data_IF_853726167778
#
_entry.id   IF_853726167778
#
_cell.length_a   1.000
_cell.length_b   1.000
_cell.length_c   1.000
_cell.angle_alpha   90.00
_cell.angle_beta   90.00
_cell.angle_gamma   90.00
#
_symmetry.space_group_name_H-M   'P 1'
#
loop_
_entity.id
_entity.type
_entity.pdbx_description
1 polymer ?
#
# COMPACT_ATOMS: atom_id res chain seq x y z
N UNK A 1 -2.00 -3.89 -21.25
CA UNK A 1 -2.12 -3.17 -20.09
C UNK A 1 -1.69 -3.58 -19.14
N UNK A 2 -0.85 -4.25 -18.44
CA UNK A 2 -0.25 -4.86 -17.15
C UNK A 2 -1.10 -4.79 -16.08
N UNK A 3 -1.80 -5.93 -15.45
CA UNK A 3 -2.57 -5.59 -14.50
C UNK A 3 -1.53 -5.44 -13.02
N UNK A 4 -0.57 -5.84 -13.17
CA UNK A 4 0.51 -5.84 -12.39
C UNK A 4 0.41 -4.66 -11.91
N UNK A 5 1.21 -4.02 -12.78
CA UNK A 5 1.76 -2.66 -13.33
C UNK A 5 1.00 -1.45 -12.84
N UNK A 6 -0.58 -1.84 -12.91
CA UNK A 6 -1.09 -0.88 -12.12
C UNK A 6 -1.67 -1.20 -10.49
N UNK A 7 -1.36 -2.38 -10.13
CA UNK A 7 -0.95 -2.37 -8.57
C UNK A 7 0.16 -1.37 -8.17
N UNK A 8 1.07 -1.70 -9.11
CA UNK A 8 2.93 -1.66 -8.25
C UNK A 8 2.46 -0.06 -8.60
N UNK A 9 1.54 0.56 -9.11
CA UNK A 9 1.97 2.32 -9.48
C UNK A 9 0.88 2.86 -8.48
N UNK A 10 -0.39 2.00 -7.95
CA UNK A 10 -1.03 2.13 -7.07
C UNK A 10 -0.71 2.13 -5.48
N UNK A 11 0.01 1.36 -5.38
CA UNK A 11 1.25 0.62 -4.16
C UNK A 11 2.63 2.27 -3.70
N UNK A 12 3.48 2.16 -5.30
CA UNK A 12 4.87 2.92 -4.95
C UNK A 12 3.97 4.78 -5.39
N UNK A 13 3.05 5.30 -6.40
CA UNK A 13 2.60 5.97 -6.89
C UNK A 13 1.73 6.95 -5.73
N UNK A 14 1.66 6.21 -4.61
CA UNK A 14 1.50 7.45 -3.59
C UNK A 14 3.14 8.04 -2.85
N UNK A 15 2.82 9.18 -3.66
CA UNK A 15 4.09 9.72 -3.79
C UNK A 15 2.82 10.55 -2.45
N UNK A 16 3.47 10.89 -1.32
CA UNK A 16 3.09 10.81 0.37
C UNK A 16 2.91 12.79 -0.16
N UNK A 17 1.55 12.82 0.35
CA UNK A 17 2.16 14.20 1.23
C UNK A 17 0.33 14.14 1.87
N UNK A 18 0.91 15.24 3.00
CA UNK A 18 1.58 14.54 4.25
C UNK A 18 1.72 13.86 5.02
N UNK A 19 2.84 13.81 6.14
CA UNK A 19 2.08 13.20 7.77
C UNK A 19 1.06 14.02 8.14
N UNK A 20 0.27 12.79 8.37
CA UNK A 20 -0.68 13.22 9.10
C UNK A 20 -0.77 13.71 10.50
N UNK A 21 -0.75 14.77 11.22
CA UNK A 21 -0.08 15.21 11.98
C UNK A 21 -0.98 15.03 13.20
N UNK A 22 0.17 13.99 13.98
CA UNK A 22 0.31 13.23 15.59
C UNK A 22 -0.72 14.23 16.25
N UNK A 23 -2.03 13.69 17.12
CA UNK A 23 -2.94 15.12 18.13
C UNK A 23 -1.97 14.26 19.14
N UNK A 24 -0.76 15.67 19.21
CA UNK A 24 -0.22 15.26 20.68
C UNK A 24 -0.87 16.80 21.20
N UNK A 25 -2.07 16.17 21.79
CA UNK A 25 -2.25 16.78 23.41
C UNK A 25 -1.17 17.75 24.15
N UNK A 26 -0.85 19.31 23.96
CA UNK A 26 -0.86 19.47 25.10
C UNK A 26 -1.42 20.96 25.39
N UNK A 27 -2.33 21.05 26.40
CA UNK A 27 -2.98 22.05 27.33
C UNK A 27 -2.08 22.54 27.81
N UNK A 28 -2.60 24.40 27.89
CA UNK A 28 -2.19 25.43 28.92
C UNK A 28 -1.22 26.40 28.59
N UNK A 29 -1.73 26.91 28.14
CA UNK A 29 -1.78 28.72 28.85
C UNK A 29 -0.45 29.30 29.35
N UNK A 30 0.20 30.32 28.75
CA UNK A 30 0.26 31.54 29.19
C UNK A 30 1.32 32.42 28.11
N UNK A 31 1.09 33.93 27.98
CA UNK A 31 2.05 34.95 27.69
C UNK A 31 3.25 35.11 28.54
N UNK A 32 4.20 35.70 28.12
CA UNK A 32 5.28 36.48 27.99
C UNK A 32 6.11 36.73 27.18
N UNK A 33 7.12 37.85 26.55
CA UNK A 33 7.73 38.65 25.66
C UNK A 33 8.78 37.79 25.79
N UNK A 34 10.10 38.20 24.22
CA UNK A 34 11.07 38.38 24.01
C UNK A 34 12.37 37.83 23.69
N UNK A 35 13.15 38.16 22.21
CA UNK A 35 13.89 38.13 21.52
C UNK A 35 13.98 37.03 20.71
N UNK A 36 14.26 37.53 19.30
CA UNK A 36 14.20 36.50 18.24
C UNK A 36 16.22 36.14 18.03
N UNK A 37 15.87 34.41 18.66
CA UNK A 37 17.12 34.04 17.93
C UNK A 37 16.98 33.42 16.48
N UNK A 38 18.29 33.22 15.89
CA UNK A 38 17.77 32.85 14.27
C UNK A 38 17.92 31.59 14.64
N UNK A 39 16.28 30.58 14.35
CA UNK A 39 16.40 29.17 14.62
C UNK A 39 17.10 28.66 13.71
N UNK A 40 17.78 27.39 14.33
CA UNK A 40 18.29 26.30 13.41
C UNK A 40 17.11 25.68 12.62
N UNK A 41 16.80 25.99 11.72
CA UNK A 41 15.69 25.28 10.63
C UNK A 41 16.55 23.89 10.36
N UNK A 42 16.89 22.85 11.06
CA UNK A 42 17.36 21.81 10.75
C UNK A 42 16.12 21.48 9.85
N UNK A 43 16.87 21.25 8.76
CA UNK A 43 15.96 20.96 7.65
C UNK A 43 16.37 19.50 7.59
N UNK A 44 15.33 18.73 7.94
CA UNK A 44 14.48 17.41 7.58
C UNK A 44 15.65 17.39 6.62
N UNK A 45 16.28 15.85 7.10
CA UNK A 45 16.95 15.12 6.09
C UNK A 45 16.07 15.09 4.75
N UNK A 46 16.13 14.71 3.91
CA UNK A 46 15.70 14.15 2.47
C UNK A 46 14.92 12.71 3.04
N UNK A 47 14.13 12.55 3.64
CA UNK A 47 13.15 11.35 3.99
C UNK A 47 14.28 10.34 2.77
N UNK A 48 14.85 9.43 3.05
CA UNK A 48 15.53 8.59 2.36
C UNK A 48 14.20 7.84 1.84
N UNK A 49 14.18 8.01 0.40
CA UNK A 49 12.99 7.03 0.41
C UNK A 49 12.62 6.09 1.24
N UNK A 50 11.46 6.01 1.79
CA UNK A 50 11.31 4.32 2.97
C UNK A 50 11.27 3.68 2.08
N UNK A 51 12.02 2.15 2.56
CA UNK A 51 11.03 0.73 1.61
C UNK A 51 9.45 1.32 1.66
N UNK A 52 8.79 1.18 0.91
CA UNK A 52 7.23 1.23 0.70
C UNK A 52 6.62 -0.19 1.38
N UNK A 53 6.09 0.74 2.10
CA UNK A 53 5.55 -0.34 3.29
C UNK A 53 3.58 -0.50 2.51
N UNK A 54 4.13 -2.25 2.49
CA UNK A 54 2.72 -2.46 1.34
C UNK A 54 1.31 -2.48 2.17
N UNK A 55 1.74 -2.88 3.59
CA UNK A 55 0.40 -3.10 4.67
C UNK A 55 0.10 -1.74 5.02
N UNK A 56 1.06 -0.55 4.63
CA UNK A 56 0.68 0.72 5.52
C UNK A 56 -0.31 1.24 4.63
N UNK A 57 0.18 1.02 3.25
CA UNK A 57 -0.08 1.41 2.15
C UNK A 57 -1.75 0.92 1.81
N UNK A 58 -1.76 0.14 1.97
CA UNK A 58 -3.07 -0.49 1.54
C UNK A 58 -3.91 -0.36 2.84
N UNK A 59 -3.61 -0.33 4.21
CA UNK A 59 -4.46 0.18 5.33
C UNK A 59 -5.02 1.37 5.09
N UNK A 60 -4.01 2.33 4.39
CA UNK A 60 -4.21 4.18 4.38
C UNK A 60 -5.95 3.96 3.19
N UNK A 61 -5.07 2.95 2.15
CA UNK A 61 -6.45 3.07 1.48
C UNK A 61 -7.81 2.33 1.49
N UNK A 62 -7.77 1.40 2.36
CA UNK A 62 -9.13 0.53 3.44
C UNK A 62 -9.59 1.83 3.74
N UNK A 63 -9.02 2.49 4.65
CA UNK A 63 -9.28 3.86 5.57
C UNK A 63 -9.94 5.04 4.41
N UNK A 64 -9.21 5.41 3.37
CA UNK A 64 -9.66 5.87 2.74
C UNK A 64 -10.96 5.59 1.81
N UNK A 65 -11.30 4.14 1.66
CA UNK A 65 -12.44 3.97 0.75
C UNK A 65 -13.17 3.84 1.86
N UNK A 66 -13.26 3.36 2.79
CA UNK A 66 -14.49 2.62 3.93
C UNK A 66 -14.82 2.21 4.16
N UNK A 67 -14.29 1.40 3.39
CA UNK A 67 -15.20 -0.42 3.39
C UNK A 67 -14.06 -1.55 4.24
N UNK A 68 -14.46 -1.44 5.24
CA UNK A 68 -13.72 -2.48 6.48
C UNK A 68 -14.08 -3.84 5.86
N UNK A 69 -14.68 -4.20 5.37
CA UNK A 69 -15.00 -5.55 4.67
C UNK A 69 -14.03 -6.12 3.58
N UNK A 70 -13.23 -5.63 2.61
CA UNK A 70 -12.41 -5.82 1.84
C UNK A 70 -11.45 -6.89 2.66
N UNK A 71 -10.81 -8.04 2.28
CA UNK A 71 -10.20 -8.54 2.85
C UNK A 71 -8.81 -8.80 2.09
N UNK A 72 -8.54 -7.56 1.86
CA UNK A 72 -7.14 -7.79 0.63
C UNK A 72 -5.88 -8.58 1.13
N UNK A 73 -5.47 -8.73 2.25
CA UNK A 73 -4.58 -9.62 2.80
C UNK A 73 -4.69 -11.27 1.96
N UNK A 74 -6.15 -11.46 1.97
CA UNK A 74 -6.14 -12.77 1.57
C UNK A 74 -6.59 -13.38 0.40
N UNK A 75 -7.39 -12.02 0.12
CA UNK A 75 -8.24 -11.82 -1.18
C UNK A 75 -7.78 -11.46 -2.56
N UNK A 76 -7.06 -12.02 -3.30
CA UNK A 76 -6.57 -10.55 -4.63
C UNK A 76 -7.48 -9.92 -5.21
N UNK A 77 -9.32 -10.53 -5.04
CA UNK A 77 -10.31 -9.58 -5.36
C UNK A 77 -10.64 -8.55 -4.68
N UNK A 78 -10.27 -9.02 -3.39
CA UNK A 78 -10.55 -8.12 -2.33
C UNK A 78 -9.55 -6.67 -2.45
N UNK A 79 -8.19 -6.95 -2.56
CA UNK A 79 -6.91 -6.18 -3.15
C UNK A 79 -7.28 -5.10 -4.31
N UNK A 80 -7.94 -6.01 -5.36
CA UNK A 80 -8.27 -4.98 -6.77
C UNK A 80 -9.20 -4.30 -6.92
N UNK A 81 -10.24 -4.29 -6.08
CA UNK A 81 -11.20 -3.48 -5.51
C UNK A 81 -11.07 -2.64 -4.43
N UNK A 82 -10.53 -2.93 -3.90
CA UNK A 82 -9.61 -1.84 -3.01
C UNK A 82 -8.50 -0.48 -3.69
N UNK A 83 -8.08 -1.10 -4.82
CA UNK A 83 -7.32 -0.46 -6.10
C UNK A 83 -8.13 0.59 -7.09
N UNK A 84 -9.65 0.03 -6.97
CA UNK A 84 -10.45 0.28 -7.94
C UNK A 84 -10.34 -0.34 -9.30
N UNK A 85 -9.91 -1.20 -8.83
CA UNK A 85 -9.17 -2.36 -10.12
C UNK A 85 -10.07 -3.23 -10.58
N UNK A 86 -10.89 -3.74 -11.57
CA UNK A 86 -12.10 -4.52 -11.83
C UNK A 86 -11.15 -5.87 -11.50
N UNK A 87 -12.19 -6.72 -10.91
CA UNK A 87 -11.77 -7.87 -10.30
C UNK A 87 -12.16 -9.08 -10.71
N UNK A 88 -12.74 -8.92 -12.18
CA UNK A 88 -13.20 -10.07 -12.70
C UNK A 88 -12.09 -11.02 -13.22
N UNK A 89 -12.80 -12.52 -13.66
CA UNK A 89 -11.90 -13.52 -14.03
C UNK A 89 -10.70 -13.28 -15.08
N UNK A 90 -11.16 -12.38 -15.79
CA UNK A 90 -10.53 -12.26 -17.36
C UNK A 90 -9.39 -11.66 -16.23
N UNK A 91 -9.31 -10.21 -16.03
CA UNK A 91 -8.24 -9.29 -15.35
C UNK A 91 -7.29 -10.40 -14.06
N UNK A 92 -7.85 -11.87 -13.78
CA UNK A 92 -7.22 -12.58 -12.97
C UNK A 92 -6.39 -13.18 -13.28
N UNK A 93 -6.92 -13.87 -14.77
CA UNK A 93 -6.20 -14.51 -15.77
C UNK A 93 -5.46 -14.07 -16.24
N UNK A 94 -5.20 -12.16 -16.66
CA UNK A 94 -4.33 -11.46 -17.25
C UNK A 94 -3.18 -11.62 -16.51
N UNK A 95 -3.75 -11.54 -15.14
CA UNK A 95 -2.24 -11.71 -14.03
C UNK A 95 -1.63 -12.61 -13.53
N UNK A 96 -2.36 -13.66 -13.46
CA UNK A 96 -1.91 -15.18 -13.57
C UNK A 96 -0.80 -15.54 -15.00
N UNK A 97 -1.25 -14.66 -15.91
CA UNK A 97 -0.48 -15.20 -17.01
C UNK A 97 0.60 -14.25 -17.22
N UNK A 98 0.82 -13.21 -16.82
CA UNK A 98 1.79 -11.83 -16.53
C UNK A 98 2.94 -12.32 -15.82
N UNK A 99 1.95 -13.21 -14.32
CA UNK A 99 3.06 -13.65 -12.85
C UNK A 99 3.39 -15.13 -13.23
N UNK A 100 3.51 -15.51 -14.71
CA UNK A 100 3.92 -17.05 -14.50
C UNK A 100 2.73 -18.53 -14.29
N UNK A 101 1.58 -18.32 -13.73
CA UNK A 101 0.90 -19.33 -13.27
C UNK A 101 0.61 -20.10 -14.23
N UNK A 102 1.35 -21.43 -13.84
CA UNK A 102 1.01 -22.79 -14.62
C UNK A 102 -0.34 -23.75 -14.40
N UNK A 103 -0.98 -22.96 -13.28
CA UNK A 103 -2.21 -23.86 -13.06
C UNK A 103 -3.40 -23.78 -13.80
N UNK A 104 -4.39 -24.18 -13.70
CA UNK A 104 -5.90 -24.03 -13.81
C UNK A 104 -6.23 -22.91 -13.70
N UNK A 105 -7.07 -21.76 -14.51
CA UNK A 105 -6.92 -20.64 -14.36
C UNK A 105 -8.71 -19.76 -14.29
N UNK A 106 -8.98 -20.71 -13.37
CA UNK A 106 -10.87 -21.01 -13.43
C UNK A 106 -11.14 -20.25 -11.99
N UNK A 107 -10.61 -19.58 -11.65
CA UNK A 107 -10.92 -18.59 -10.30
C UNK A 107 -10.83 -19.16 -9.09
N UNK A 108 -10.57 -20.93 -8.86
CA UNK A 108 -10.53 -21.34 -8.08
C UNK A 108 -9.63 -20.71 -6.66
N UNK A 109 -9.95 -21.20 -5.40
CA UNK A 109 -9.55 -20.89 -4.50
C UNK A 109 -7.48 -20.82 -4.54
N UNK A 110 -7.58 -21.91 -4.75
CA UNK A 110 -5.61 -21.86 -4.96
C UNK A 110 -5.30 -21.05 -6.28
N UNK A 111 -5.63 -20.56 -6.81
CA UNK A 111 -5.38 -19.69 -8.09
C UNK A 111 -5.51 -18.23 -7.16
N UNK A 112 -6.03 -18.21 -6.28
CA UNK A 112 -6.48 -16.76 -5.60
C UNK A 112 -5.62 -16.32 -4.74
N UNK A 113 -5.30 -17.95 -4.04
CA UNK A 113 -4.05 -17.55 -3.14
C UNK A 113 -2.86 -17.61 -3.76
N UNK A 114 -2.37 -17.96 -4.86
CA UNK A 114 -1.35 -18.28 -5.50
C UNK A 114 -1.09 -16.35 -5.99
N UNK A 115 -2.27 -16.26 -6.60
CA UNK A 115 -1.73 -14.87 -7.37
C UNK A 115 -1.83 -13.71 -5.88
N UNK A 116 -2.16 -13.94 -4.69
CA UNK A 116 -1.80 -13.05 -3.71
C UNK A 116 -0.32 -13.36 -3.46
N UNK A 117 -0.26 -14.32 -2.77
CA UNK A 117 1.46 -14.37 -3.10
C UNK A 117 2.20 -14.19 -4.29
N UNK A 118 2.01 -14.09 -5.32
CA UNK A 118 3.05 -13.75 -6.50
C UNK A 118 2.93 -12.55 -6.53
N UNK A 119 1.71 -11.49 -5.96
CA UNK A 119 1.89 -10.18 -6.64
C UNK A 119 2.53 -9.55 -5.18
N UNK A 120 2.69 -9.99 -4.08
CA UNK A 120 3.19 -9.58 -2.73
C UNK A 120 4.65 -9.88 -3.06
N UNK A 121 5.08 -10.95 -3.60
CA UNK A 121 6.48 -11.48 -4.04
C UNK A 121 6.85 -10.38 -5.17
N UNK A 122 6.12 -10.30 -6.00
CA UNK A 122 6.67 -9.42 -6.95
C UNK A 122 6.52 -7.26 -6.94
N UNK A 123 5.96 -7.12 -5.66
CA UNK A 123 6.08 -5.91 -5.08
C UNK A 123 7.32 -5.92 -4.00
N UNK A 124 7.51 -6.74 -3.39
CA UNK A 124 8.85 -7.22 -2.78
C UNK A 124 10.33 -7.11 -3.40
N UNK A 125 10.05 -7.83 -4.60
CA UNK A 125 11.10 -7.77 -5.99
C UNK A 125 11.15 -6.36 -6.16
N UNK A 126 10.45 -5.26 -6.19
CA UNK A 126 10.36 -4.45 -6.84
C UNK A 126 11.04 -3.26 -5.60
N UNK A 127 11.45 -3.34 -4.74
CA UNK A 127 11.49 -2.87 -3.30
C UNK A 127 10.77 -2.10 -2.49
N UNK A 128 9.62 -2.76 -2.22
CA UNK A 128 8.33 -2.55 -1.23
C UNK A 128 8.72 -3.20 0.05
N UNK A 129 7.76 -3.10 1.06
CA UNK A 129 8.46 -3.75 2.11
C UNK A 129 6.63 -4.84 2.63
N UNK A 130 6.75 -5.60 2.57
CA UNK A 130 5.83 -6.75 2.66
C UNK A 130 5.96 -7.79 3.89
N UNK A 131 4.87 -7.59 5.09
CA UNK A 131 5.03 -8.43 6.11
C UNK A 131 4.86 -9.47 5.74
N UNK A 132 5.53 -10.46 6.33
CA UNK A 132 5.35 -11.79 5.97
C UNK A 132 4.13 -12.30 6.22
N UNK A 133 3.21 -11.95 7.32
CA UNK A 133 1.82 -12.31 7.54
C UNK A 133 1.11 -12.59 6.05
N UNK A 134 1.67 -11.54 4.97
CA UNK A 134 1.05 -11.12 3.66
C UNK A 134 1.39 -12.02 2.46
N UNK A 135 2.70 -12.67 2.61
CA UNK A 135 3.82 -13.86 1.99
C UNK A 135 3.49 -15.01 2.05
N UNK A 136 1.94 -15.67 2.14
CA UNK A 136 1.77 -17.02 2.98
C UNK A 136 2.03 -18.05 2.10
#
# INVERSE_FOLDING_TARGET
>A
MSIFGTIKDAIFGHKQAPAQPDPANTVASAPTATAPTPQNQQAAPPEQASPVDVEQVLTQKLAAKGNPELNWRTSIVDLMKLLDLDSSLDNRKALATELGYAGAKDGSAEMNIWLHNAVMLELVNNGAKVPAKLAD
#
